data_IF_341031978025
#
_entry.id   IF_341031978025
#
_cell.length_a   1.000
_cell.length_b   1.000
_cell.length_c   1.000
_cell.angle_alpha   90.00
_cell.angle_beta   90.00
_cell.angle_gamma   90.00
#
_symmetry.space_group_name_H-M   'P 1'
#
loop_
_entity.id
_entity.type
_entity.pdbx_description
1 polymer ?
#
# COMPACT_ATOMS: atom_id res chain seq x y z
N UNK A 1 24.80 5.29 4.00
CA UNK A 1 24.79 3.91 5.77
C UNK A 1 23.59 5.24 6.19
N UNK A 2 22.51 4.97 6.95
CA UNK A 2 22.23 5.15 7.87
C UNK A 2 23.11 5.02 9.20
N UNK A 3 23.79 5.95 9.89
CA UNK A 3 24.36 5.68 11.57
C UNK A 3 23.74 5.72 12.56
N UNK A 4 22.41 5.54 12.38
CA UNK A 4 21.20 5.84 13.92
C UNK A 4 19.82 4.98 13.48
N UNK A 5 19.67 3.73 13.29
CA UNK A 5 18.42 3.03 12.72
C UNK A 5 17.54 3.96 13.59
N UNK A 6 17.24 3.67 14.84
CA UNK A 6 16.39 4.21 16.16
C UNK A 6 15.92 5.50 16.29
N UNK A 7 16.94 5.83 15.76
CA UNK A 7 16.42 7.66 15.31
C UNK A 7 15.88 8.12 14.14
N UNK A 8 16.07 7.72 12.96
CA UNK A 8 15.43 7.35 11.91
C UNK A 8 13.52 7.14 12.02
N UNK A 9 13.52 5.89 12.78
CA UNK A 9 12.13 5.08 12.84
C UNK A 9 11.44 6.35 13.94
N UNK A 10 11.77 6.71 14.50
CA UNK A 10 11.16 7.81 15.65
C UNK A 10 11.11 9.31 14.71
N UNK A 11 12.38 9.54 13.79
CA UNK A 11 11.65 10.88 13.05
C UNK A 11 10.84 9.85 11.93
N UNK A 12 10.33 9.32 11.48
CA UNK A 12 9.49 8.43 10.28
C UNK A 12 8.14 8.26 10.89
N UNK A 13 7.66 8.14 12.47
CA UNK A 13 6.77 7.78 12.87
C UNK A 13 6.35 9.11 13.13
N UNK A 14 7.22 10.24 13.48
CA UNK A 14 6.45 11.18 13.61
C UNK A 14 6.16 12.03 12.60
N UNK A 15 7.27 12.15 11.40
CA UNK A 15 6.86 12.72 10.25
C UNK A 15 5.54 12.12 9.30
N UNK A 16 5.02 11.11 10.06
CA UNK A 16 3.72 10.66 9.27
C UNK A 16 2.72 10.60 10.17
N UNK A 17 2.82 10.94 11.42
CA UNK A 17 2.21 11.58 12.42
C UNK A 17 1.55 12.95 12.12
N UNK A 18 2.52 13.95 11.90
CA UNK A 18 2.55 15.26 11.60
C UNK A 18 1.92 15.56 9.81
N UNK A 19 1.88 14.56 9.06
CA UNK A 19 1.59 14.32 8.13
C UNK A 19 0.91 13.53 6.80
N UNK A 20 -0.51 13.88 7.95
CA UNK A 20 -1.34 12.29 7.67
C UNK A 20 -2.04 12.62 6.66
N UNK A 21 -1.84 12.11 5.69
CA UNK A 21 -2.75 12.07 4.28
C UNK A 21 -4.48 12.37 4.33
N UNK A 22 -4.91 13.24 3.69
CA UNK A 22 -6.59 12.59 3.29
C UNK A 22 -6.68 11.90 2.78
N UNK A 23 -8.17 10.98 3.09
CA UNK A 23 -8.92 9.70 2.42
C UNK A 23 -8.23 9.70 0.85
N UNK A 24 -8.32 11.05 -0.03
CA UNK A 24 -8.68 11.17 -1.22
C UNK A 24 -7.20 11.71 -1.73
N UNK A 25 -6.70 12.22 -1.23
CA UNK A 25 -4.89 12.13 -0.89
C UNK A 25 -4.29 10.67 -1.16
N UNK A 26 -4.38 9.81 -0.12
CA UNK A 26 -4.09 8.63 0.22
C UNK A 26 -4.68 7.51 -1.34
N UNK A 27 -5.76 7.91 -1.93
CA UNK A 27 -6.54 7.11 -3.05
C UNK A 27 -5.27 7.52 -4.05
N UNK A 28 -4.94 8.82 -4.41
CA UNK A 28 -4.46 9.49 -5.63
C UNK A 28 -2.78 8.83 -5.50
N UNK A 29 -2.55 8.71 -4.01
CA UNK A 29 -1.38 8.28 -4.25
C UNK A 29 -0.80 6.54 -4.51
N UNK A 30 -1.90 5.45 -3.83
CA UNK A 30 -1.79 4.45 -4.18
C UNK A 30 -1.87 4.19 -5.70
N UNK A 31 -3.01 5.34 -6.43
CA UNK A 31 -3.27 4.83 -7.77
C UNK A 31 -2.08 5.46 -9.01
N UNK A 32 -1.33 6.53 -8.29
CA UNK A 32 0.49 6.63 -8.73
C UNK A 32 1.14 5.85 -8.69
N UNK A 33 1.15 5.05 -7.60
CA UNK A 33 2.34 4.14 -7.53
C UNK A 33 2.00 2.73 -8.47
N UNK A 34 0.65 2.64 -8.22
CA UNK A 34 0.09 1.47 -9.05
C UNK A 34 0.42 1.71 -10.39
N UNK A 35 0.59 2.60 -11.39
CA UNK A 35 0.17 3.20 -12.45
C UNK A 35 2.49 2.89 -12.43
N UNK A 36 2.58 3.24 -11.65
CA UNK A 36 4.37 3.13 -12.13
C UNK A 36 5.35 1.95 -11.64
N UNK A 37 4.08 0.82 -10.82
CA UNK A 37 4.35 -0.19 -10.64
C UNK A 37 4.08 -1.03 -12.09
N UNK A 38 3.29 -0.93 -12.73
CA UNK A 38 2.50 -1.43 -13.88
C UNK A 38 3.63 -0.34 -14.99
N UNK A 39 4.33 0.27 -15.02
CA UNK A 39 5.02 0.98 -15.84
C UNK A 39 6.71 0.64 -15.79
N UNK A 40 7.07 -0.04 -14.70
CA UNK A 40 7.85 -0.88 -14.21
C UNK A 40 8.55 -2.27 -14.46
N UNK A 41 7.01 -2.33 -14.99
CA UNK A 41 6.66 -4.32 -15.13
C UNK A 41 7.06 -4.96 -14.27
N UNK A 42 7.22 -4.44 -12.89
CA UNK A 42 6.98 -4.86 -11.58
C UNK A 42 5.44 -5.54 -11.14
N UNK A 43 4.55 -5.14 -11.79
CA UNK A 43 2.65 -5.11 -11.67
C UNK A 43 2.49 -5.40 -13.04
N UNK A 44 1.83 -6.66 -13.15
CA UNK A 44 1.16 -7.89 -12.58
C UNK A 44 2.86 -8.38 -12.36
N UNK A 45 2.31 -9.61 -11.12
CA UNK A 45 3.05 -10.23 -10.86
C UNK A 45 3.80 -11.19 -11.98
N UNK A 46 4.59 -11.85 -11.54
CA UNK A 46 5.13 -12.95 -13.10
C UNK A 46 4.49 -14.27 -12.54
N UNK A 47 3.42 -14.10 -11.23
CA UNK A 47 3.52 -16.11 -11.09
C UNK A 47 1.97 -15.34 -10.42
N UNK A 48 0.87 -15.60 -11.20
CA UNK A 48 -0.21 -15.29 -10.99
C UNK A 48 -0.77 -15.38 -9.85
N UNK A 49 -0.52 -16.86 -8.75
CA UNK A 49 -0.80 -16.92 -7.57
C UNK A 49 -0.04 -16.22 -6.63
N UNK A 50 0.81 -15.05 -6.72
CA UNK A 50 2.04 -14.30 -5.82
C UNK A 50 1.13 -13.46 -5.53
N UNK A 51 0.32 -13.74 -4.43
CA UNK A 51 -0.36 -12.36 -3.37
C UNK A 51 -1.55 -12.70 -3.38
N UNK A 52 -1.94 -14.01 -3.89
CA UNK A 52 -3.67 -14.33 -4.24
C UNK A 52 -4.61 -14.73 -2.68
N UNK A 53 -3.51 -14.85 -1.50
CA UNK A 53 -4.37 -14.75 -0.39
C UNK A 53 -4.59 -13.72 0.19
N UNK A 54 -4.01 -12.14 -0.02
CA UNK A 54 -4.57 -10.97 0.30
C UNK A 54 -6.00 -10.78 -0.81
N UNK A 55 -5.83 -11.13 -2.09
CA UNK A 55 -6.83 -10.91 -3.58
C UNK A 55 -8.36 -11.94 -2.29
N UNK A 56 -7.69 -13.11 -1.97
CA UNK A 56 -9.02 -13.68 -1.34
C UNK A 56 -9.34 -13.05 0.04
N UNK A 57 -8.48 -12.17 0.60
CA UNK A 57 -9.23 -12.05 1.86
C UNK A 57 -9.72 -10.44 1.38
N UNK A 58 -9.61 -9.52 0.78
CA UNK A 58 -10.24 -8.70 0.43
C UNK A 58 -11.26 -8.88 -0.59
N UNK A 59 -11.63 -9.82 -1.13
CA UNK A 59 -12.90 -10.39 -1.69
C UNK A 59 -13.69 -10.61 -0.40
N UNK A 60 -13.52 -11.56 0.60
CA UNK A 60 -14.18 -11.70 1.54
C UNK A 60 -14.78 -11.03 2.00
N UNK A 61 -13.87 -9.84 2.32
CA UNK A 61 -14.30 -8.93 3.35
C UNK A 61 -15.33 -7.39 2.59
N UNK A 62 -14.84 -7.69 0.66
CA UNK A 62 -15.90 -6.94 -0.19
C UNK A 62 -17.52 -7.99 -0.35
N UNK A 63 -17.04 -9.24 -0.24
CA UNK A 63 -18.70 -9.70 0.04
C UNK A 63 -19.47 -10.09 1.19
N UNK A 64 -18.75 -9.85 2.54
CA UNK A 64 -19.53 -9.54 3.38
C UNK A 64 -20.26 -8.49 3.32
N UNK A 65 -19.47 -7.13 3.29
CA UNK A 65 -20.49 -5.92 2.64
C UNK A 65 -21.69 -5.79 1.41
N UNK A 66 -21.68 -6.48 0.83
CA UNK A 66 -21.92 -6.53 -0.46
C UNK A 66 -23.75 -7.82 -0.36
N UNK A 67 -23.36 -7.86 1.17
CA UNK A 67 -25.01 -8.79 1.28
C UNK A 67 -25.85 -7.74 2.13
N UNK A 68 -26.81 -6.93 0.83
CA UNK A 68 -28.02 -6.46 0.84
C UNK A 68 -29.00 -7.49 -0.05
#
# INVERSE_FOLDING_TARGET
MIKNGKLLDEFEIEFIKKNSLSYEESLALLDGMWEMGMALGVLPPKDPWEGIEVDIRVARILNCLKKK
#
